data_IF_753373607615
#
_entry.id   IF_753373607615
#
_cell.length_a   1.000
_cell.length_b   1.000
_cell.length_c   1.000
_cell.angle_alpha   90.00
_cell.angle_beta   90.00
_cell.angle_gamma   90.00
#
_symmetry.space_group_name_H-M   'P 1'
#
loop_
_entity.id
_entity.type
_entity.pdbx_description
1 polymer ?
#
# COMPACT_ATOMS: atom_id res chain seq x y z
N UNK A 1 -5.21 20.37 -17.30
CA UNK A 1 -3.66 20.39 -16.91
C UNK A 1 -3.04 18.77 -17.15
N UNK A 2 -2.39 18.13 -18.17
CA UNK A 2 -1.93 17.66 -18.33
C UNK A 2 -0.50 17.29 -18.86
N UNK A 3 0.62 18.69 -19.13
CA UNK A 3 1.84 18.40 -20.22
C UNK A 3 2.83 17.83 -18.96
N UNK A 4 2.96 17.61 -17.39
CA UNK A 4 3.93 16.73 -16.23
C UNK A 4 3.29 15.21 -16.86
N UNK A 5 2.24 15.35 -16.65
CA UNK A 5 1.67 13.61 -17.08
C UNK A 5 2.23 12.98 -18.11
N UNK A 6 2.65 13.58 -19.12
CA UNK A 6 3.00 13.33 -20.83
C UNK A 6 4.03 13.10 -20.50
N UNK A 7 5.16 14.15 -19.82
CA UNK A 7 6.51 14.32 -19.95
C UNK A 7 7.38 12.93 -19.19
N UNK A 8 6.50 13.00 -17.75
CA UNK A 8 6.79 11.91 -17.45
C UNK A 8 6.30 10.59 -17.77
N UNK A 9 5.23 10.31 -18.55
CA UNK A 9 5.29 9.22 -19.26
C UNK A 9 6.08 9.25 -20.24
N UNK A 10 6.52 9.97 -21.11
CA UNK A 10 7.21 10.19 -22.01
C UNK A 10 8.98 9.42 -21.68
N UNK A 11 9.14 9.92 -20.13
CA UNK A 11 10.41 9.94 -19.48
C UNK A 11 10.63 8.58 -19.35
N UNK A 12 9.57 7.83 -18.87
CA UNK A 12 9.27 6.34 -18.29
C UNK A 12 9.68 5.35 -19.50
N UNK A 13 8.87 5.91 -20.57
CA UNK A 13 9.19 4.94 -21.84
C UNK A 13 10.53 4.99 -22.24
N UNK A 14 11.44 6.14 -22.50
CA UNK A 14 12.50 6.56 -23.23
C UNK A 14 13.34 5.78 -22.11
N UNK A 15 13.13 5.47 -20.88
CA UNK A 15 13.94 4.42 -19.59
C UNK A 15 13.97 2.87 -20.26
N UNK A 16 12.87 2.25 -20.30
CA UNK A 16 12.41 1.23 -21.08
C UNK A 16 13.05 0.98 -21.92
N UNK A 17 13.10 1.73 -23.54
CA UNK A 17 13.89 1.27 -24.30
C UNK A 17 15.17 1.65 -24.13
N UNK A 18 15.97 1.79 -23.41
CA UNK A 18 17.41 2.15 -23.03
C UNK A 18 17.30 0.60 -22.02
N UNK A 19 16.66 0.12 -21.34
CA UNK A 19 17.34 -1.10 -20.62
C UNK A 19 16.55 -2.05 -21.82
N UNK A 20 16.08 -2.28 -22.57
CA UNK A 20 15.97 -3.07 -23.45
C UNK A 20 16.95 -3.27 -24.81
N UNK A 21 17.60 -1.94 -24.67
CA UNK A 21 18.54 -1.88 -25.52
C UNK A 21 19.77 -2.21 -25.38
N UNK A 22 20.21 -2.18 -23.72
CA UNK A 22 21.20 -2.42 -22.89
C UNK A 22 20.95 -3.97 -22.46
N UNK A 23 20.09 -4.58 -22.53
CA UNK A 23 19.51 -5.90 -22.88
C UNK A 23 20.08 -6.77 -24.03
N UNK A 24 19.45 -5.80 -25.05
CA UNK A 24 20.45 -6.70 -26.55
C UNK A 24 21.70 -6.14 -26.51
N UNK A 25 22.25 -5.05 -26.30
CA UNK A 25 23.80 -5.44 -26.51
C UNK A 25 24.65 -5.87 -25.35
N UNK A 26 23.93 -7.04 -24.31
CA UNK A 26 24.39 -7.90 -23.46
C UNK A 26 25.30 -6.81 -22.64
N UNK A 27 24.87 -5.63 -22.51
CA UNK A 27 25.34 -5.01 -21.55
C UNK A 27 24.80 -4.97 -19.91
N UNK A 28 23.39 -4.95 -20.07
CA UNK A 28 22.30 -5.71 -18.84
C UNK A 28 21.96 -6.75 -19.36
N UNK A 29 22.44 -8.17 -18.10
CA UNK A 29 21.88 -9.30 -17.67
C UNK A 29 20.57 -9.25 -17.23
N UNK A 30 19.78 -10.52 -17.71
CA UNK A 30 18.28 -10.57 -16.78
C UNK A 30 18.76 -11.84 -16.65
N UNK A 31 18.88 -11.57 -15.26
CA UNK A 31 18.69 -13.02 -14.63
C UNK A 31 17.48 -13.44 -13.32
N UNK A 32 17.84 -14.78 -13.14
CA UNK A 32 16.30 -14.83 -12.68
C UNK A 32 16.90 -14.41 -11.01
N UNK A 33 15.92 -14.25 -10.08
CA UNK A 33 16.55 -13.92 -8.30
C UNK A 33 16.33 -15.20 -8.06
N UNK A 34 17.52 -15.83 -6.70
CA UNK A 34 17.30 -16.43 -6.65
C UNK A 34 16.99 -17.03 -5.32
N UNK A 35 16.37 -17.86 -4.41
CA UNK A 35 15.55 -18.29 -3.54
C UNK A 35 15.91 -17.62 -2.52
N UNK A 36 17.37 -17.64 -2.02
CA UNK A 36 17.62 -16.72 -0.64
C UNK A 36 17.22 -14.96 -0.97
N UNK A 37 17.69 -14.94 -2.19
CA UNK A 37 17.27 -13.15 -2.81
C UNK A 37 15.64 -12.66 -2.89
N UNK A 38 14.86 -14.36 -2.93
CA UNK A 38 13.73 -13.94 -2.85
C UNK A 38 13.13 -13.79 -1.68
N UNK A 39 13.56 -14.88 -0.67
CA UNK A 39 13.41 -14.75 0.73
C UNK A 39 13.84 -13.32 1.35
N UNK A 40 15.08 -12.85 0.92
CA UNK A 40 15.58 -11.34 1.76
C UNK A 40 14.67 -10.38 1.06
N UNK A 41 14.24 -10.20 -0.12
CA UNK A 41 13.42 -9.82 -0.80
C UNK A 41 12.15 -9.81 -0.84
N UNK A 42 11.60 -10.83 0.05
CA UNK A 42 10.08 -10.78 0.52
C UNK A 42 9.51 -11.33 -0.75
N UNK A 43 10.01 -11.66 -1.91
CA UNK A 43 9.52 -11.69 -2.95
C UNK A 43 8.71 -12.92 -2.94
N UNK A 44 7.05 -13.22 -3.01
CA UNK A 44 6.47 -14.83 -3.08
C UNK A 44 5.95 -15.10 -1.29
N UNK A 45 6.50 -14.27 -0.57
CA UNK A 45 5.71 -14.72 1.02
C UNK A 45 4.25 -13.87 0.78
N UNK A 46 3.23 -14.43 0.92
CA UNK A 46 1.98 -13.90 1.25
C UNK A 46 1.90 -12.71 2.47
N UNK A 47 2.54 -13.54 3.21
CA UNK A 47 2.38 -13.48 5.17
C UNK A 47 3.62 -12.00 5.26
N UNK A 48 4.73 -11.67 3.98
CA UNK A 48 5.82 -10.53 4.54
C UNK A 48 6.04 -10.02 3.51
N UNK A 49 5.05 -9.19 3.08
CA UNK A 49 5.24 -8.68 1.17
C UNK A 49 6.33 -7.61 1.23
N UNK A 50 6.53 -6.83 2.11
CA UNK A 50 7.87 -5.90 1.77
C UNK A 50 8.42 -5.49 3.35
N UNK A 51 9.81 -5.81 3.64
CA UNK A 51 10.14 -4.77 5.11
C UNK A 51 9.90 -3.27 5.18
N UNK A 52 9.36 -2.61 4.12
CA UNK A 52 9.08 -0.95 4.23
C UNK A 52 7.78 -0.53 4.07
N UNK A 53 7.21 0.10 5.10
CA UNK A 53 5.97 1.04 4.85
C UNK A 53 6.18 1.40 3.71
N UNK A 54 4.82 1.52 2.93
CA UNK A 54 4.36 2.35 1.46
C UNK A 54 3.52 3.31 1.32
N UNK A 55 2.81 3.89 1.04
CA UNK A 55 1.77 4.78 0.45
C UNK A 55 1.26 4.34 -0.69
N UNK A 56 0.17 4.19 -1.30
CA UNK A 56 -0.33 3.70 -2.82
C UNK A 56 0.30 5.02 -3.44
N UNK A 57 0.61 4.52 -5.04
CA UNK A 57 1.00 5.95 -5.17
C UNK A 57 2.57 6.89 -4.88
N UNK A 58 3.10 6.34 -3.80
CA UNK A 58 4.64 6.61 -3.81
C UNK A 58 5.38 5.42 -3.52
N UNK A 59 6.92 6.17 -3.61
CA UNK A 59 7.89 4.72 -3.24
C UNK A 59 8.44 4.52 -1.82
N UNK A 60 8.03 3.40 -1.81
CA UNK A 60 8.12 2.49 -0.54
C UNK A 60 9.25 3.39 0.27
N UNK A 61 9.22 3.79 1.79
CA UNK A 61 9.98 4.49 2.43
C UNK A 61 10.60 5.58 2.11
N UNK A 62 9.83 6.09 1.13
CA UNK A 62 10.18 7.99 0.83
C UNK A 62 9.15 8.57 1.87
N UNK A 63 10.16 10.00 1.94
CA UNK A 63 9.40 11.40 2.44
C UNK A 63 8.24 11.05 2.19
N UNK A 64 7.92 11.43 1.30
CA UNK A 64 7.03 11.51 0.22
C UNK A 64 5.65 10.39 0.93
N UNK A 65 6.28 9.41 0.90
CA UNK A 65 5.07 8.55 1.12
C UNK A 65 4.25 8.44 2.87
N UNK A 66 5.74 9.03 3.85
CA UNK A 66 5.32 9.15 5.31
C UNK A 66 4.54 10.32 5.07
N UNK A 67 4.96 11.57 4.30
CA UNK A 67 3.88 12.70 4.29
C UNK A 67 2.58 12.72 3.46
N UNK A 68 2.12 11.61 2.84
CA UNK A 68 0.83 11.32 2.73
C UNK A 68 0.12 10.76 3.60
N UNK A 69 0.63 9.80 4.29
CA UNK A 69 0.29 8.99 5.71
C UNK A 69 -0.21 9.85 6.59
N UNK A 70 0.56 10.63 6.66
CA UNK A 70 0.50 11.88 8.01
C UNK A 70 -0.68 12.35 8.10
N UNK A 71 -0.88 12.85 6.28
CA UNK A 71 -1.79 13.60 5.59
C UNK A 71 -2.98 12.68 6.13
N UNK A 72 -3.14 11.49 5.75
CA UNK A 72 -4.79 10.62 5.67
C UNK A 72 -4.87 10.28 7.30
N UNK A 73 -3.84 10.19 8.26
CA UNK A 73 -4.04 10.02 9.45
C UNK A 73 -4.57 11.36 10.27
N UNK A 74 -4.15 12.54 9.94
CA UNK A 74 -4.35 13.31 10.43
C UNK A 74 -6.49 13.97 9.58
N UNK A 75 -6.42 13.77 8.41
CA UNK A 75 -7.75 13.69 7.53
C UNK A 75 -8.96 12.80 8.50
N UNK A 76 -8.69 11.64 8.62
CA UNK A 76 -8.99 10.48 9.71
C UNK A 76 -9.38 11.20 10.74
N UNK A 77 -8.50 11.52 11.51
CA UNK A 77 -8.73 12.11 12.77
C UNK A 77 -9.80 13.30 12.82
N UNK A 78 -9.72 13.94 12.32
CA UNK A 78 -10.27 15.41 12.06
C UNK A 78 -12.16 14.72 11.89
N UNK A 79 -12.13 13.40 10.77
CA UNK A 79 -13.54 12.93 10.47
C UNK A 79 -14.07 12.06 11.35
N UNK A 80 -13.54 11.50 12.28
CA UNK A 80 -14.08 10.85 13.51
C UNK A 80 -13.85 10.91 14.71
N UNK A 81 -12.81 12.06 15.43
CA UNK A 81 -12.66 12.41 16.33
C UNK A 81 -11.48 11.49 17.08
N UNK A 82 -11.17 10.39 16.65
CA UNK A 82 -10.13 9.41 17.37
C UNK A 82 -8.94 9.29 17.06
N UNK A 83 -8.14 9.35 17.64
CA UNK A 83 -6.45 9.02 17.40
C UNK A 83 -5.97 7.68 16.99
N UNK A 84 -5.76 7.64 15.67
CA UNK A 84 -5.19 6.28 14.78
C UNK A 84 -4.07 5.93 15.42
N UNK A 85 -3.44 4.85 16.16
CA UNK A 85 -2.14 4.09 16.26
C UNK A 85 -1.43 4.30 15.29
N UNK A 86 0.35 4.41 15.67
CA UNK A 86 1.00 4.30 15.05
C UNK A 86 1.28 3.25 14.21
N UNK A 87 0.79 2.12 14.47
CA UNK A 87 0.91 1.15 14.34
C UNK A 87 0.75 0.84 12.70
N UNK A 88 1.71 0.19 11.58
CA UNK A 88 1.31 0.44 10.07
C UNK A 88 1.26 -1.20 9.59
N UNK A 89 -0.57 -1.05 9.47
CA UNK A 89 -1.49 -2.37 9.39
C UNK A 89 -1.12 -2.20 7.30
N UNK A 90 -0.28 -3.51 7.03
CA UNK A 90 -0.60 -3.62 5.23
C UNK A 90 -1.51 -4.66 5.14
N UNK A 91 -2.29 -5.51 5.56
CA UNK A 91 -3.60 -6.53 5.37
C UNK A 91 -4.10 -6.73 6.66
N UNK A 92 -5.32 -6.71 6.47
CA UNK A 92 -6.59 -7.65 7.23
C UNK A 92 -7.38 -8.43 7.11
N UNK A 93 -7.28 -9.69 7.35
CA UNK A 93 -8.62 -10.93 7.53
C UNK A 93 -9.40 -10.64 8.20
N UNK A 94 -10.42 -10.32 7.99
CA UNK A 94 -11.87 -10.45 8.35
C UNK A 94 -12.45 -10.75 8.02
N UNK A 95 -14.14 -10.43 9.01
CA UNK A 95 -15.31 -10.60 8.48
C UNK A 95 -16.04 -9.19 8.52
N UNK A 96 -17.07 -8.72 6.78
CA UNK A 96 -17.76 -7.82 7.09
C UNK A 96 -19.06 -8.42 6.38
N UNK A 97 -20.10 -7.89 7.08
CA UNK A 97 -21.44 -8.64 7.05
C UNK A 97 -21.83 -9.79 7.12
N UNK A 98 -21.13 -10.72 7.80
CA UNK A 98 -21.11 -12.08 7.23
C UNK A 98 -20.22 -12.81 6.55
N UNK A 99 -19.39 -12.25 5.83
CA UNK A 99 -18.61 -12.75 4.42
C UNK A 99 -16.96 -12.72 5.12
N UNK A 100 -16.40 -13.73 4.65
CA UNK A 100 -14.73 -13.17 4.70
C UNK A 100 -14.08 -12.68 3.62
N UNK A 101 -13.58 -11.22 4.15
CA UNK A 101 -12.84 -10.69 3.30
C UNK A 101 -11.08 -10.16 3.47
N UNK A 102 -10.68 -10.05 2.55
CA UNK A 102 -9.04 -9.34 2.69
C UNK A 102 -8.92 -8.02 2.04
N UNK A 103 -8.72 -7.35 3.12
CA UNK A 103 -8.49 -5.86 2.84
C UNK A 103 -6.94 -5.58 2.76
N UNK A 104 -6.61 -5.16 1.77
CA UNK A 104 -5.10 -4.70 1.76
C UNK A 104 -4.49 -3.44 0.87
N UNK A 105 -3.75 -2.83 1.78
CA UNK A 105 -3.04 -1.62 0.94
C UNK A 105 -2.63 -1.92 -0.04
N UNK A 106 -3.15 -0.97 -1.08
CA UNK A 106 -2.79 -1.07 -2.53
C UNK A 106 -3.80 -1.92 -3.31
N UNK A 107 -4.07 -2.81 -2.41
CA UNK A 107 -5.77 -3.54 -2.99
C UNK A 107 -7.23 -2.67 -3.53
N UNK A 108 -7.75 -2.96 -4.62
CA UNK A 108 -9.11 -2.58 -4.20
C UNK A 108 -10.26 -2.95 -3.34
N UNK A 109 -10.74 -2.06 -2.48
CA UNK A 109 -11.93 -2.84 -1.46
C UNK A 109 -12.50 -3.85 -2.19
N UNK A 110 -13.11 -4.50 -0.66
CA UNK A 110 -14.41 -5.51 -1.63
C UNK A 110 -15.87 -5.11 -2.02
N UNK A 111 -15.90 -3.79 -1.31
CA UNK A 111 -17.50 -3.16 -1.64
C UNK A 111 -17.38 -1.94 -2.93
N UNK A 112 -15.98 -0.72 -2.56
CA UNK A 112 -15.93 -0.34 -3.83
C UNK A 112 -14.98 -0.50 -4.84
N UNK A 113 -14.89 0.34 -5.82
CA UNK A 113 -13.37 0.00 -6.74
C UNK A 113 -12.53 0.75 -6.59
N UNK A 114 -12.60 1.78 -5.75
CA UNK A 114 -11.10 2.02 -5.03
C UNK A 114 -10.00 2.23 -4.57
N UNK A 115 -8.97 2.26 -4.30
CA UNK A 115 -7.54 1.71 -4.05
C UNK A 115 -7.46 1.74 -2.13
N UNK A 116 -7.86 1.33 -1.48
CA UNK A 116 -7.06 0.96 0.02
C UNK A 116 -5.81 1.83 0.19
N UNK A 117 -5.60 3.29 0.92
CA UNK A 117 -4.79 3.62 0.84
C UNK A 117 -3.75 3.59 2.26
N UNK A 118 -4.64 3.21 3.35
CA UNK A 118 -4.11 2.70 4.51
C UNK A 118 -5.14 2.12 5.63
N UNK A 119 -4.85 1.29 6.41
CA UNK A 119 -5.33 0.81 7.18
C UNK A 119 -4.89 1.40 8.48
N UNK A 120 -5.87 1.58 9.35
CA UNK A 120 -5.73 2.35 10.77
C UNK A 120 -6.23 1.92 11.81
N UNK A 121 -5.43 1.19 13.39
CA UNK A 121 -6.22 0.54 14.27
C UNK A 121 -6.23 2.31 15.25
N UNK A 122 -7.57 2.30 15.60
CA UNK A 122 -8.10 3.70 16.48
C UNK A 122 -7.68 2.90 18.09
N UNK A 123 -7.53 3.73 18.97
CA UNK A 123 -7.10 3.33 20.35
C UNK A 123 -7.82 3.50 21.21
N UNK A 124 -9.57 3.72 20.77
CA UNK A 124 -10.34 3.60 21.34
C UNK A 124 -11.26 2.99 21.21
N UNK A 125 -11.60 1.92 20.53
CA UNK A 125 -12.92 1.40 20.18
C UNK A 125 -12.52 -0.14 19.74
N UNK A 126 -11.62 -0.51 19.60
CA UNK A 126 -11.02 -1.62 19.00
C UNK A 126 -11.44 -2.12 17.40
N UNK A 127 -11.40 -1.09 17.18
CA UNK A 127 -12.04 -0.31 15.37
C UNK A 127 -10.90 -0.26 14.31
N UNK A 128 -10.57 -0.88 13.51
CA UNK A 128 -9.67 -0.74 12.38
C UNK A 128 -10.60 0.35 11.20
N UNK A 129 -9.82 1.52 10.61
CA UNK A 129 -10.63 2.14 9.78
C UNK A 129 -9.93 1.93 8.32
N UNK A 130 -10.28 1.79 7.42
CA UNK A 130 -9.71 1.57 6.19
C UNK A 130 -9.61 2.61 5.24
N UNK A 131 -8.47 3.00 4.89
CA UNK A 131 -8.72 4.14 4.45
C UNK A 131 -8.63 4.42 2.58
N UNK A 132 -9.34 5.02 2.05
CA UNK A 132 -9.29 4.64 0.51
C UNK A 132 -9.30 6.14 -0.29
N UNK A 133 -8.70 6.04 -1.65
CA UNK A 133 -7.67 7.24 -2.10
C UNK A 133 -9.31 8.66 -1.94
N UNK A 134 -10.52 8.23 -2.00
CA UNK A 134 -11.61 9.42 -2.10
C UNK A 134 -11.91 10.29 -0.92
N UNK A 135 -11.27 9.76 -0.24
CA UNK A 135 -11.09 10.59 0.98
C UNK A 135 -12.75 11.02 2.02
N UNK A 136 -13.38 10.28 1.26
CA UNK A 136 -14.64 10.51 2.03
C UNK A 136 -15.23 9.63 3.43
N UNK A 137 -15.15 8.79 3.37
CA UNK A 137 -15.44 8.49 4.95
C UNK A 137 -14.51 6.82 4.94
N UNK A 138 -14.02 6.67 6.16
CA UNK A 138 -13.50 5.54 6.12
C UNK A 138 -14.50 4.63 6.60
N UNK A 139 -14.45 3.07 5.68
CA UNK A 139 -14.66 2.05 6.29
C UNK A 139 -14.71 1.74 7.59
N UNK A 140 -15.40 1.23 8.51
CA UNK A 140 -15.05 0.70 10.13
C UNK A 140 -15.19 -0.70 9.66
N UNK A 141 -14.11 -1.31 10.64
CA UNK A 141 -14.09 -3.14 10.80
C UNK A 141 -13.65 -3.30 12.01
N UNK A 142 -14.50 -4.43 12.89
CA UNK A 142 -14.09 -4.63 14.48
C UNK A 142 -12.90 -5.29 14.22
N UNK A 143 -11.67 -5.05 15.11
CA UNK A 143 -10.49 -5.79 15.13
C UNK A 143 -10.39 -6.95 16.12
N UNK A 144 -11.83 -6.97 16.66
CA UNK A 144 -12.22 -8.38 17.07
C UNK A 144 -12.08 -9.27 15.89
N UNK A 145 -10.98 -10.33 16.21
CA UNK A 145 -11.53 -11.76 15.65
C UNK A 145 -11.04 -11.52 14.11
N UNK A 146 -10.35 -10.36 13.77
CA UNK A 146 -9.10 -9.89 12.42
C UNK A 146 -8.02 -10.04 12.84
N UNK A 147 -7.52 -11.04 12.17
CA UNK A 147 -6.00 -11.34 11.91
C UNK A 147 -5.38 -10.06 11.12
N UNK A 148 -4.28 -9.35 11.43
CA UNK A 148 -3.78 -8.36 11.52
C UNK A 148 -2.17 -8.41 11.26
N UNK A 149 -2.03 -8.33 9.83
CA UNK A 149 -0.44 -8.19 9.37
C UNK A 149 -0.26 -6.85 9.22
N UNK A 150 1.21 -6.40 10.00
CA UNK A 150 1.95 -5.13 10.21
C UNK A 150 2.94 -5.05 9.19
N UNK A 151 2.97 -3.96 8.95
CA UNK A 151 4.49 -3.72 7.99
C UNK A 151 5.54 -3.75 9.57
N UNK A 152 6.33 -4.83 9.32
CA UNK A 152 7.70 -4.98 10.16
C UNK A 152 8.70 -3.89 10.00
#
# INVERSE_FOLDING_TARGET
MSFRSDRDAQKRRAKLDDIEQQVAEGTLTRRQMTAAERERFGIGDTDRPFRRFFFPGARAGSRRGEEEYQRAARALRAAIGSRPSTRRIFRVDCELDGKACRLEVGAPEPIGETTITAIFELDDEADLAVWTADDEVALRVPSAGADVLDFA
#
